data_IF_754132106987
#
_entry.id   IF_754132106987
#
_cell.length_a   1.000
_cell.length_b   1.000
_cell.length_c   1.000
_cell.angle_alpha   90.00
_cell.angle_beta   90.00
_cell.angle_gamma   90.00
#
_symmetry.space_group_name_H-M   'P 1'
#
loop_
_entity.id
_entity.type
_entity.pdbx_description
1 polymer ?
#
# COMPACT_ATOMS: atom_id res chain seq x y z
N UNK A 1 -22.04 1.28 18.77
CA UNK A 1 -22.45 2.30 19.65
C UNK A 1 -23.15 3.16 18.48
N UNK A 2 -22.40 3.97 17.56
CA UNK A 2 -23.14 4.58 16.21
C UNK A 2 -24.63 4.03 15.74
N UNK A 3 -23.70 2.68 15.17
CA UNK A 3 -24.72 1.53 14.18
C UNK A 3 -26.11 1.87 15.39
N UNK A 4 -25.92 1.21 16.52
CA UNK A 4 -26.92 0.30 17.72
C UNK A 4 -27.98 1.92 17.29
N UNK A 5 -27.79 3.40 17.22
CA UNK A 5 -28.24 4.32 18.01
C UNK A 5 -28.82 4.85 16.35
N UNK A 6 -28.00 4.26 15.45
CA UNK A 6 -29.24 4.74 13.78
C UNK A 6 -30.13 3.77 13.33
N UNK A 7 -30.05 2.53 14.18
CA UNK A 7 -30.58 1.37 13.66
C UNK A 7 -32.23 1.95 14.35
N UNK A 8 -32.17 2.66 15.50
CA UNK A 8 -33.50 3.05 16.28
C UNK A 8 -33.87 3.96 15.51
N UNK A 9 -33.40 5.12 14.48
CA UNK A 9 -33.87 6.22 14.00
C UNK A 9 -35.12 5.82 13.48
N UNK A 10 -35.56 4.85 13.39
CA UNK A 10 -37.12 4.57 12.28
C UNK A 10 -38.11 4.18 13.16
N UNK A 11 -37.93 4.17 14.73
CA UNK A 11 -39.25 4.97 15.94
C UNK A 11 -39.61 5.76 15.73
N UNK A 12 -40.77 5.50 16.07
CA UNK A 12 -41.63 6.43 16.33
C UNK A 12 -41.70 8.13 17.09
N UNK A 13 -41.09 9.24 16.67
CA UNK A 13 -41.10 10.31 17.32
C UNK A 13 -39.74 10.67 17.85
N UNK A 14 -38.65 9.91 16.97
CA UNK A 14 -37.24 9.81 17.26
C UNK A 14 -36.39 10.58 16.12
N UNK A 15 -35.64 11.49 17.33
CA UNK A 15 -34.79 12.31 16.83
C UNK A 15 -33.32 12.27 16.43
N UNK A 16 -32.67 11.83 15.12
CA UNK A 16 -31.38 10.80 15.18
C UNK A 16 -30.33 12.62 14.79
N UNK A 17 -29.34 13.02 15.21
CA UNK A 17 -28.78 13.58 14.33
C UNK A 17 -26.92 12.60 14.44
N UNK A 18 -26.94 13.17 12.87
CA UNK A 18 -25.49 12.17 12.89
C UNK A 18 -24.51 13.34 11.96
N UNK A 19 -22.90 12.84 11.97
CA UNK A 19 -22.43 13.02 11.06
C UNK A 19 -22.38 12.27 9.34
N UNK A 20 -22.38 12.86 8.24
CA UNK A 20 -22.13 12.03 7.41
C UNK A 20 -23.06 11.17 6.86
N UNK A 21 -22.38 9.95 6.32
CA UNK A 21 -23.08 8.78 6.39
C UNK A 21 -23.31 7.93 7.53
N UNK A 22 -23.46 8.39 8.51
CA UNK A 22 -23.27 7.60 9.72
C UNK A 22 -24.02 6.39 9.71
N UNK A 23 -23.56 5.11 10.18
CA UNK A 23 -24.26 4.04 10.36
C UNK A 23 -24.02 3.53 8.79
N UNK A 24 -23.22 3.55 8.06
CA UNK A 24 -23.29 2.76 6.37
C UNK A 24 -23.16 1.60 7.04
N UNK A 25 -23.78 0.52 6.16
CA UNK A 25 -24.02 -0.69 6.63
C UNK A 25 -25.10 -1.05 7.84
N UNK A 26 -25.79 -0.24 8.41
CA UNK A 26 -26.57 -0.30 9.67
C UNK A 26 -28.31 -0.23 8.52
N UNK A 27 -28.89 -0.91 8.98
CA UNK A 27 -30.82 -1.02 7.92
C UNK A 27 -31.23 -0.13 9.54
N UNK A 28 -32.34 0.48 8.41
CA UNK A 28 -33.06 1.28 9.00
C UNK A 28 -34.39 0.76 9.11
N UNK A 29 -35.06 0.32 10.05
CA UNK A 29 -36.35 -0.13 10.05
C UNK A 29 -37.25 0.60 10.31
N UNK A 30 -38.56 0.96 9.91
CA UNK A 30 -39.45 1.15 10.38
C UNK A 30 -40.01 0.79 11.78
N UNK A 31 -40.42 1.54 13.06
CA UNK A 31 -40.81 0.80 13.83
C UNK A 31 -39.66 0.40 14.99
N UNK A 32 -38.14 0.76 14.69
CA UNK A 32 -37.34 0.06 14.80
C UNK A 32 -36.64 -1.46 14.95
N UNK A 33 -35.36 -1.23 14.96
CA UNK A 33 -34.71 -2.59 15.02
C UNK A 33 -34.67 -3.42 16.30
N UNK A 34 -35.66 -4.40 15.87
CA UNK A 34 -35.67 -5.19 17.65
C UNK A 34 -34.97 -6.46 17.34
N UNK A 35 -34.39 -6.48 16.47
CA UNK A 35 -33.11 -8.33 16.21
C UNK A 35 -32.11 -8.39 17.87
N UNK A 36 -31.54 -7.01 17.85
CA UNK A 36 -30.48 -7.07 18.91
C UNK A 36 -31.51 -7.51 20.44
N UNK A 37 -32.39 -7.04 20.85
CA UNK A 37 -33.89 -6.97 21.65
C UNK A 37 -34.25 -8.78 21.76
N UNK A 38 -34.35 -9.06 20.47
CA UNK A 38 -34.83 -11.02 20.34
C UNK A 38 -33.49 -11.38 20.77
N UNK A 39 -32.25 -11.07 20.02
CA UNK A 39 -30.83 -11.90 20.76
C UNK A 39 -30.80 -11.85 22.19
N UNK A 40 -31.02 -10.35 23.02
CA UNK A 40 -31.03 -10.29 23.98
C UNK A 40 -31.82 -11.30 24.56
N UNK A 41 -32.81 -11.46 24.31
CA UNK A 41 -33.97 -12.79 25.29
C UNK A 41 -33.20 -14.05 24.55
N UNK A 42 -33.18 -14.23 23.79
CA UNK A 42 -32.77 -15.34 23.73
C UNK A 42 -31.34 -16.37 24.19
N UNK A 43 -30.50 -14.89 24.37
CA UNK A 43 -29.23 -15.41 25.19
C UNK A 43 -29.28 -15.45 26.48
N UNK A 44 -30.90 -14.89 27.30
CA UNK A 44 -30.63 -14.86 29.07
C UNK A 44 -31.10 -16.37 29.05
N UNK A 45 -29.93 -16.89 30.04
CA UNK A 45 -30.41 -18.29 30.66
C UNK A 45 -31.27 -18.21 31.83
N UNK A 46 -31.84 -17.16 32.30
CA UNK A 46 -32.53 -17.31 33.26
C UNK A 46 -34.25 -17.51 33.43
N UNK A 47 -35.05 -17.47 31.67
CA UNK A 47 -35.87 -17.62 31.13
C UNK A 47 -35.85 -18.92 30.90
N UNK A 48 -36.95 -19.41 30.86
CA UNK A 48 -37.65 -20.67 30.37
C UNK A 48 -38.31 -20.68 28.98
N UNK A 49 -38.08 -21.22 28.12
CA UNK A 49 -38.18 -21.66 26.40
C UNK A 49 -39.30 -20.75 26.31
N UNK A 50 -40.48 -21.06 26.98
CA UNK A 50 -42.02 -21.04 27.00
C UNK A 50 -42.19 -19.23 27.06
N UNK A 51 -41.36 -18.74 28.13
CA UNK A 51 -41.38 -17.79 28.82
C UNK A 51 -40.60 -16.39 27.18
N UNK A 52 -39.78 -17.32 26.96
CA UNK A 52 -38.92 -16.49 25.94
C UNK A 52 -39.42 -16.43 24.83
N UNK A 53 -40.20 -17.88 23.93
CA UNK A 53 -41.37 -17.54 22.76
C UNK A 53 -42.35 -16.68 23.20
N UNK A 54 -43.29 -16.14 24.62
CA UNK A 54 -43.91 -15.34 24.36
C UNK A 54 -43.87 -14.07 24.25
N UNK A 55 -42.47 -13.62 25.36
CA UNK A 55 -41.70 -12.39 25.17
C UNK A 55 -41.51 -11.98 23.61
N UNK A 56 -40.90 -12.39 23.07
CA UNK A 56 -40.36 -12.45 21.30
C UNK A 56 -41.73 -12.11 20.44
N UNK A 57 -43.10 -13.14 21.06
CA UNK A 57 -43.87 -12.71 20.35
C UNK A 57 -44.67 -11.30 20.38
N UNK A 58 -44.67 -11.37 22.27
CA UNK A 58 -45.59 -9.77 22.40
C UNK A 58 -44.40 -8.58 21.67
N UNK A 59 -43.30 -8.41 21.74
CA UNK A 59 -42.18 -7.91 20.66
C UNK A 59 -42.70 -7.43 19.71
N UNK A 60 -42.97 -8.53 18.99
CA UNK A 60 -43.24 -8.41 17.30
C UNK A 60 -44.66 -8.17 17.07
N UNK A 61 -45.21 -8.33 17.79
CA UNK A 61 -47.03 -7.69 17.97
C UNK A 61 -46.87 -5.79 18.25
N UNK A 62 -46.24 -5.41 19.07
CA UNK A 62 -45.70 -3.87 19.27
C UNK A 62 -44.83 -4.16 18.36
N UNK A 63 -43.88 -4.66 17.64
CA UNK A 63 -43.14 -3.84 16.73
C UNK A 63 -44.09 -3.53 15.18
N UNK A 64 -44.92 -4.50 15.62
CA UNK A 64 -45.79 -4.42 14.34
C UNK A 64 -46.73 -3.38 14.19
N UNK A 65 -47.74 -2.81 15.01
CA UNK A 65 -48.31 -1.88 15.52
C UNK A 65 -47.19 -0.43 15.69
N UNK A 66 -46.31 0.04 15.59
CA UNK A 66 -45.46 0.77 15.65
C UNK A 66 -45.13 0.77 14.29
N UNK A 67 -44.44 -0.27 13.17
CA UNK A 67 -44.60 0.14 12.46
C UNK A 67 -45.49 0.60 11.22
N UNK A 68 -46.54 0.12 11.22
CA UNK A 68 -47.71 0.37 10.91
C UNK A 68 -47.98 2.04 11.16
N UNK A 69 -47.83 1.88 12.09
CA UNK A 69 -48.25 3.88 12.62
C UNK A 69 -46.82 4.78 12.13
N UNK A 70 -46.07 4.30 12.03
CA UNK A 70 -44.65 5.31 11.36
C UNK A 70 -45.02 5.58 9.67
N UNK A 71 -45.17 3.97 9.35
CA UNK A 71 -46.04 4.38 7.55
C UNK A 71 -46.90 5.01 7.48
N UNK A 72 -47.84 4.87 8.35
CA UNK A 72 -49.25 5.87 8.34
C UNK A 72 -48.70 7.39 8.15
N UNK A 73 -47.65 7.56 9.51
CA UNK A 73 -47.23 9.21 9.66
C UNK A 73 -46.44 9.34 8.13
N UNK A 74 -46.00 8.81 7.37
CA UNK A 74 -45.43 8.96 6.06
C UNK A 74 -43.94 8.34 6.00
N UNK A 75 -43.79 7.72 7.30
CA UNK A 75 -42.44 7.12 7.37
C UNK A 75 -40.90 7.77 7.43
N UNK A 76 -39.71 7.49 7.61
CA UNK A 76 -38.88 8.13 7.88
C UNK A 76 -38.08 9.48 7.13
N UNK A 77 -38.21 10.45 7.83
CA UNK A 77 -38.29 11.70 7.15
C UNK A 77 -36.57 12.17 7.30
N UNK A 78 -35.35 12.24 6.25
CA UNK A 78 -34.30 12.35 6.12
C UNK A 78 -34.23 13.88 5.96
N UNK A 79 -33.30 14.83 6.46
CA UNK A 79 -32.83 16.38 6.33
C UNK A 79 -31.26 16.16 6.21
N UNK A 80 -30.37 16.82 5.00
CA UNK A 80 -29.24 16.86 4.77
C UNK A 80 -29.13 18.43 5.18
N UNK A 81 -28.06 18.94 5.21
CA UNK A 81 -27.18 20.62 5.83
C UNK A 81 -26.49 20.81 4.18
N UNK A 82 -25.98 19.73 3.77
CA UNK A 82 -25.03 19.83 2.78
C UNK A 82 -25.09 18.68 1.45
N UNK A 83 -24.25 18.86 0.61
CA UNK A 83 -24.70 17.72 -0.64
C UNK A 83 -22.76 17.52 -0.53
N UNK A 84 -22.91 16.04 -1.08
CA UNK A 84 -21.72 15.29 -1.06
C UNK A 84 -21.03 15.83 -1.97
N UNK A 85 -19.51 14.96 -2.19
CA UNK A 85 -19.28 15.21 -3.91
C UNK A 85 -19.77 14.79 -4.91
N UNK A 86 -20.04 13.13 -4.62
CA UNK A 86 -20.66 12.49 -5.50
C UNK A 86 -22.11 12.11 -4.97
N UNK A 87 -22.87 11.91 -6.26
CA UNK A 87 -24.54 12.17 -6.46
C UNK A 87 -24.77 10.52 -5.81
N UNK A 88 -23.96 9.78 -6.23
CA UNK A 88 -24.46 8.46 -5.45
C UNK A 88 -24.52 8.49 -3.89
N UNK A 89 -23.47 9.08 -3.20
CA UNK A 89 -23.59 9.08 -1.82
C UNK A 89 -25.04 10.08 -1.59
N UNK A 90 -25.52 11.10 -2.08
CA UNK A 90 -26.62 11.98 -2.14
C UNK A 90 -27.59 10.65 -1.71
N UNK A 91 -27.71 10.36 -3.28
CA UNK A 91 -28.75 8.71 -3.34
C UNK A 91 -28.88 8.05 -2.51
N UNK A 92 -27.63 7.00 -1.48
CA UNK A 92 -27.80 6.60 -0.80
C UNK A 92 -28.51 6.84 0.47
N UNK A 93 -28.01 8.40 0.58
CA UNK A 93 -28.44 9.02 1.36
C UNK A 93 -29.95 9.10 1.61
N UNK A 94 -30.86 9.40 0.33
CA UNK A 94 -32.22 9.40 -0.02
C UNK A 94 -32.74 8.66 0.50
N UNK A 95 -31.86 7.25 -0.42
CA UNK A 95 -32.65 5.81 -0.42
C UNK A 95 -32.40 5.07 0.91
N UNK A 96 -32.33 5.82 2.43
CA UNK A 96 -32.56 5.21 3.60
C UNK A 96 -33.88 5.50 3.84
N UNK A 97 -34.61 6.32 3.48
CA UNK A 97 -36.25 7.53 3.39
C UNK A 97 -37.16 5.95 3.21
N UNK A 98 -36.75 5.24 2.18
CA UNK A 98 -37.76 4.51 1.29
C UNK A 98 -37.28 3.00 0.96
N UNK A 99 -36.81 2.28 2.26
CA UNK A 99 -36.25 0.77 2.30
C UNK A 99 -37.15 0.11 2.11
N UNK A 100 -37.50 -0.79 1.18
CA UNK A 100 -38.12 -2.12 0.67
C UNK A 100 -39.82 -1.85 0.70
N UNK A 101 -39.98 -0.19 -0.06
CA UNK A 101 -40.94 0.47 -0.79
C UNK A 101 -41.65 0.71 0.05
N UNK A 102 -41.06 1.26 1.90
CA UNK A 102 -41.70 1.76 2.59
C UNK A 102 -41.97 3.22 2.07
N UNK A 103 -42.97 4.22 2.61
CA UNK A 103 -43.22 5.63 2.51
C UNK A 103 -41.60 6.21 3.16
N UNK A 104 -41.44 7.35 2.49
CA UNK A 104 -40.54 8.23 3.75
C UNK A 104 -40.39 9.64 2.88
N UNK A 105 -39.80 10.30 2.80
CA UNK A 105 -39.07 11.84 2.70
C UNK A 105 -37.79 11.89 2.87
N UNK A 106 -37.71 13.06 1.56
CA UNK A 106 -36.19 13.71 1.83
C UNK A 106 -36.31 15.13 1.61
N UNK A 107 -35.23 15.63 1.85
CA UNK A 107 -35.14 17.14 1.83
C UNK A 107 -33.68 17.61 2.29
N UNK A 108 -33.16 18.78 1.09
CA UNK A 108 -31.34 18.97 1.12
C UNK A 108 -31.92 20.64 2.07
N UNK A 109 -31.27 20.83 2.89
CA UNK A 109 -31.15 22.58 3.18
C UNK A 109 -29.50 23.02 2.68
N UNK A 110 -29.38 23.80 1.68
CA UNK A 110 -27.66 23.88 1.76
C UNK A 110 -27.82 25.06 1.73
N UNK A 111 -26.43 25.76 1.44
CA UNK A 111 -25.52 27.22 1.37
C UNK A 111 -25.03 27.36 0.42
N UNK A 112 -25.05 28.54 -0.41
CA UNK A 112 -24.16 28.99 -1.17
C UNK A 112 -22.70 28.96 -0.75
N UNK A 113 -23.11 29.14 0.58
CA UNK A 113 -21.13 28.40 1.36
C UNK A 113 -20.44 27.55 1.18
N UNK A 114 -21.21 26.83 1.06
CA UNK A 114 -21.23 25.05 1.02
C UNK A 114 -19.86 24.84 0.64
N UNK A 115 -18.87 24.35 0.98
CA UNK A 115 -17.41 23.86 -0.33
C UNK A 115 -17.96 23.37 -1.49
N UNK A 116 -18.96 22.41 -2.01
CA UNK A 116 -18.97 22.58 -2.97
C UNK A 116 -19.47 23.85 -4.27
N UNK A 117 -20.43 24.54 -3.34
CA UNK A 117 -20.80 25.65 -4.41
C UNK A 117 -19.60 26.91 -4.08
N UNK A 118 -18.85 27.30 -3.04
CA UNK A 118 -17.73 27.85 -2.62
C UNK A 118 -16.95 27.24 -4.25
N UNK A 119 -16.54 26.55 -4.83
CA UNK A 119 -15.59 26.33 -5.51
C UNK A 119 -16.20 26.45 -7.03
N UNK A 120 -17.26 25.57 -7.50
CA UNK A 120 -17.91 25.83 -8.66
C UNK A 120 -18.70 26.47 -9.00
N UNK A 121 -19.95 27.06 -8.28
CA UNK A 121 -20.87 28.36 -8.79
C UNK A 121 -20.42 29.79 -7.73
N UNK A 122 -19.34 30.11 -6.98
CA UNK A 122 -19.90 30.68 -5.89
C UNK A 122 -20.29 32.23 -6.33
N UNK A 123 -19.43 33.00 -7.30
CA UNK A 123 -19.23 34.35 -8.51
C UNK A 123 -20.44 34.43 -8.52
N UNK A 124 -20.32 33.50 -9.58
CA UNK A 124 -22.13 33.67 -11.00
C UNK A 124 -23.24 33.52 -9.91
N UNK A 125 -23.43 32.48 -9.22
CA UNK A 125 -24.91 32.50 -8.35
C UNK A 125 -24.76 33.43 -7.52
N UNK A 126 -23.84 34.07 -6.82
CA UNK A 126 -23.51 34.87 -5.80
C UNK A 126 -24.20 36.35 -6.67
N UNK A 127 -23.67 36.71 -7.40
CA UNK A 127 -23.95 38.06 -8.29
C UNK A 127 -25.57 38.11 -8.94
N UNK A 128 -25.77 37.07 -9.07
CA UNK A 128 -27.57 36.39 -9.77
C UNK A 128 -27.95 36.64 -8.04
N UNK A 129 -28.25 36.35 -7.52
CA UNK A 129 -28.61 36.43 -6.04
C UNK A 129 -28.80 38.01 -5.43
N UNK A 130 -27.88 38.83 -5.82
CA UNK A 130 -27.34 39.79 -5.15
C UNK A 130 -28.28 40.62 -6.06
N UNK A 131 -28.73 40.04 -7.64
CA UNK A 131 -29.55 41.28 -8.09
C UNK A 131 -31.18 40.98 -7.75
N UNK A 132 -31.21 39.34 -7.71
CA UNK A 132 -32.94 39.41 -7.05
C UNK A 132 -32.83 39.70 -5.84
N UNK A 133 -32.39 40.52 -4.75
CA UNK A 133 -32.85 41.40 -3.84
C UNK A 133 -33.63 40.52 -2.96
N UNK A 134 -33.05 39.30 -2.28
CA UNK A 134 -33.98 38.65 -1.86
C UNK A 134 -34.09 38.84 -0.38
N UNK A 135 -34.76 38.73 0.50
CA UNK A 135 -34.88 38.73 1.95
C UNK A 135 -34.04 37.92 2.53
N UNK A 136 -33.38 38.47 3.71
CA UNK A 136 -32.72 37.78 4.36
C UNK A 136 -33.89 36.67 5.37
N UNK A 137 -33.21 35.33 5.11
CA UNK A 137 -33.63 34.22 5.95
C UNK A 137 -34.96 33.91 4.96
N UNK A 138 -35.40 33.69 3.55
CA UNK A 138 -36.01 32.84 3.10
C UNK A 138 -35.19 31.70 2.00
N UNK A 139 -36.03 30.62 1.92
CA UNK A 139 -35.53 29.91 1.17
C UNK A 139 -35.54 30.14 -0.09
N UNK A 140 -34.43 29.81 -0.91
CA UNK A 140 -34.46 29.88 -2.64
C UNK A 140 -35.05 28.48 -3.21
N UNK A 141 -36.06 28.18 -3.39
CA UNK A 141 -36.58 27.37 -4.90
C UNK A 141 -35.97 27.76 -6.10
N UNK A 142 -35.34 27.46 -6.59
CA UNK A 142 -34.97 27.84 -7.79
C UNK A 142 -34.80 26.47 -8.95
N UNK A 143 -35.31 26.30 -9.89
CA UNK A 143 -34.81 25.30 -11.07
C UNK A 143 -33.44 25.48 -11.29
N UNK A 144 -33.12 26.99 -11.23
CA UNK A 144 -32.14 27.48 -12.04
C UNK A 144 -30.51 27.10 -10.91
N UNK A 145 -30.97 27.27 -9.65
CA UNK A 145 -29.70 26.78 -8.65
C UNK A 145 -29.88 25.49 -8.40
N UNK A 146 -30.66 24.20 -8.68
CA UNK A 146 -30.78 23.18 -8.48
C UNK A 146 -29.79 22.55 -9.76
N UNK A 147 -30.20 23.14 -11.08
CA UNK A 147 -28.99 22.31 -11.58
C UNK A 147 -27.61 23.39 -11.68
N UNK A 148 -27.35 23.97 -11.58
CA UNK A 148 -26.20 24.56 -11.22
C UNK A 148 -25.40 24.01 -10.20
N UNK A 149 -26.08 23.55 -8.78
CA UNK A 149 -25.57 22.38 -7.78
C UNK A 149 -25.21 21.37 -9.08
N UNK A 150 -26.34 20.47 -8.83
CA UNK A 150 -26.09 18.94 -9.91
C UNK A 150 -24.79 19.43 -10.89
N UNK A 151 -24.28 20.66 -11.84
CA UNK A 151 -23.51 20.82 -12.49
C UNK A 151 -22.20 21.00 -11.70
N UNK A 152 -21.96 21.56 -10.74
CA UNK A 152 -21.15 21.68 -9.73
C UNK A 152 -20.51 20.12 -9.09
N UNK A 153 -21.67 19.66 -9.12
CA UNK A 153 -21.56 17.94 -8.18
C UNK A 153 -20.84 17.38 -9.75
N UNK A 154 -21.17 17.23 -10.74
CA UNK A 154 -20.52 16.40 -12.21
C UNK A 154 -19.26 16.87 -12.09
N UNK A 155 -18.99 18.00 -12.12
CA UNK A 155 -17.66 18.08 -12.39
C UNK A 155 -16.53 18.44 -11.26
N UNK A 156 -16.83 18.01 -9.73
CA UNK A 156 -16.06 17.35 -8.93
C UNK A 156 -16.16 15.97 -9.37
N UNK A 157 -17.43 15.02 -10.00
CA UNK A 157 -17.32 13.69 -10.22
C UNK A 157 -16.64 13.23 -11.01
N UNK A 158 -16.43 13.89 -12.19
CA UNK A 158 -14.94 14.39 -13.31
C UNK A 158 -13.84 14.22 -13.05
N UNK A 159 -13.46 15.70 -12.18
CA UNK A 159 -12.45 15.30 -11.60
C UNK A 159 -11.53 14.65 -10.73
N UNK A 160 -12.47 13.68 -9.87
CA UNK A 160 -12.48 12.85 -9.47
C UNK A 160 -12.09 11.45 -10.09
N UNK A 161 -12.80 11.28 -11.10
CA UNK A 161 -12.81 10.36 -11.92
C UNK A 161 -11.16 10.54 -12.81
N UNK A 162 -10.99 11.46 -13.02
CA UNK A 162 -9.84 11.95 -13.92
C UNK A 162 -8.46 11.56 -12.94
N UNK A 163 -8.85 11.90 -11.69
CA UNK A 163 -7.53 11.62 -10.48
C UNK A 163 -7.84 10.30 -10.62
N UNK A 164 -8.29 9.59 -10.37
CA UNK A 164 -7.87 8.05 -9.79
C UNK A 164 -7.98 7.30 -11.32
N UNK A 165 -8.61 7.96 -12.75
CA UNK A 165 -7.89 7.33 -13.56
C UNK A 165 -6.13 7.49 -13.53
N UNK A 166 -5.68 8.35 -13.45
CA UNK A 166 -4.67 8.78 -13.73
C UNK A 166 -3.82 7.51 -12.87
N UNK A 167 -4.07 7.53 -11.13
CA UNK A 167 -3.55 6.90 -10.08
C UNK A 167 -3.49 5.21 -10.61
N UNK A 168 -4.77 4.82 -11.22
CA UNK A 168 -4.91 3.58 -11.47
C UNK A 168 -3.38 3.26 -12.76
N UNK A 169 -3.25 3.85 -13.61
CA UNK A 169 -2.77 4.04 -14.85
C UNK A 169 -0.55 3.86 -14.14
N UNK A 170 -0.86 4.52 -13.30
CA UNK A 170 0.76 4.26 -12.40
C UNK A 170 0.96 2.86 -11.70
N UNK A 171 -0.62 2.48 -11.39
CA UNK A 171 -0.54 1.63 -10.18
C UNK A 171 -0.30 -0.05 -11.49
N UNK A 172 -0.84 -0.16 -12.43
CA UNK A 172 -0.73 -0.99 -13.34
C UNK A 172 0.37 -1.62 -13.48
N UNK A 173 1.61 -0.94 -13.72
CA UNK A 173 2.82 -1.13 -13.81
C UNK A 173 3.41 -1.64 -12.95
N UNK A 174 3.47 -1.04 -11.64
CA UNK A 174 3.74 -1.85 -10.38
C UNK A 174 2.97 -2.78 -9.86
N UNK A 175 1.43 -3.14 -10.42
CA UNK A 175 0.87 -4.63 -10.37
C UNK A 175 1.53 -5.57 -11.45
N UNK A 176 1.60 -5.29 -12.25
CA UNK A 176 2.06 -6.14 -13.13
C UNK A 176 3.54 -6.66 -13.25
N UNK A 177 4.60 -5.76 -12.31
CA UNK A 177 5.83 -6.35 -12.00
C UNK A 177 5.29 -7.03 -10.52
N UNK A 178 4.31 -7.05 -10.02
CA UNK A 178 4.15 -7.75 -8.73
C UNK A 178 4.04 -9.01 -9.20
N UNK A 179 2.90 -9.14 -9.98
CA UNK A 179 2.35 -10.29 -11.05
C UNK A 179 3.59 -11.46 -10.91
N UNK A 180 4.94 -10.81 -11.63
CA UNK A 180 5.94 -11.65 -12.02
C UNK A 180 6.76 -11.94 -11.08
N UNK A 181 6.88 -10.83 -9.99
CA UNK A 181 7.97 -11.19 -8.16
C UNK A 181 6.65 -11.96 -7.62
N UNK A 182 5.40 -12.34 -7.54
CA UNK A 182 4.69 -13.11 -7.03
C UNK A 182 4.46 -14.43 -7.67
N UNK A 183 4.83 -14.63 -8.74
CA UNK A 183 4.71 -15.69 -9.55
C UNK A 183 6.15 -16.44 -9.37
N UNK A 184 7.48 -15.70 -9.61
CA UNK A 184 8.77 -16.46 -9.32
C UNK A 184 8.86 -16.41 -7.65
N UNK A 185 8.50 -15.86 -7.30
CA UNK A 185 8.42 -16.02 -5.23
C UNK A 185 7.46 -17.55 -4.64
N UNK A 186 6.88 -17.76 -5.34
CA UNK A 186 5.90 -18.82 -5.43
C UNK A 186 6.27 -20.09 -6.10
N UNK A 187 7.49 -19.94 -7.39
CA UNK A 187 7.96 -21.36 -8.03
C UNK A 187 8.89 -21.79 -7.45
N UNK A 188 9.92 -20.43 -6.54
CA UNK A 188 10.62 -20.75 -5.36
C UNK A 188 10.30 -21.22 -4.37
N UNK A 189 9.18 -21.45 -3.79
CA UNK A 189 8.00 -22.17 -2.83
C UNK A 189 7.78 -23.58 -3.06
N UNK A 190 7.74 -23.44 -4.44
CA UNK A 190 7.09 -25.06 -4.92
C UNK A 190 7.80 -26.11 -5.15
N UNK A 191 8.93 -25.03 -5.58
CA UNK A 191 10.25 -25.89 -6.33
C UNK A 191 10.99 -26.77 -5.16
N UNK A 192 10.84 -27.84 -5.49
CA UNK A 192 11.56 -29.40 -4.44
C UNK A 192 12.82 -29.22 -4.85
N UNK A 193 14.15 -28.58 -5.63
CA UNK A 193 14.80 -28.28 -6.40
C UNK A 193 15.11 -27.10 -7.01
N UNK A 194 16.23 -26.51 -6.43
CA UNK A 194 16.76 -24.76 -7.08
C UNK A 194 18.29 -25.00 -7.75
N UNK A 195 18.51 -26.13 -8.06
CA UNK A 195 20.29 -26.12 -8.56
C UNK A 195 19.71 -25.32 -9.95
N UNK A 196 19.03 -25.78 -10.70
CA UNK A 196 18.98 -25.12 -12.14
C UNK A 196 18.98 -23.73 -12.11
N UNK A 197 17.91 -23.15 -11.44
CA UNK A 197 18.02 -21.68 -10.99
C UNK A 197 18.79 -20.76 -10.84
N UNK A 198 19.64 -21.66 -9.27
CA UNK A 198 21.10 -20.96 -8.79
C UNK A 198 22.31 -21.37 -9.86
N UNK A 199 21.86 -22.22 -10.49
CA UNK A 199 23.12 -22.57 -11.21
C UNK A 199 23.08 -21.09 -12.35
N UNK A 200 22.07 -20.98 -13.24
CA UNK A 200 21.86 -19.93 -14.43
C UNK A 200 21.69 -18.55 -13.44
N UNK A 201 21.56 -18.19 -12.51
CA UNK A 201 21.96 -17.03 -11.86
C UNK A 201 23.11 -17.02 -11.81
N UNK A 202 24.10 -17.79 -11.12
CA UNK A 202 25.91 -18.22 -11.02
C UNK A 202 26.11 -17.56 -12.46
N UNK A 203 25.78 -18.31 -13.35
CA UNK A 203 26.10 -18.00 -14.88
C UNK A 203 26.20 -16.94 -15.52
N UNK A 204 24.86 -16.68 -15.62
CA UNK A 204 24.84 -14.95 -15.52
C UNK A 204 25.65 -14.00 -15.16
N UNK A 205 25.75 -14.10 -13.82
CA UNK A 205 26.64 -13.38 -12.84
C UNK A 205 28.00 -13.28 -13.09
N UNK A 206 28.64 -14.54 -13.39
CA UNK A 206 29.95 -14.24 -13.53
C UNK A 206 30.39 -14.30 -15.36
N UNK A 207 29.59 -14.38 -15.99
CA UNK A 207 29.64 -13.71 -17.18
C UNK A 207 29.39 -12.49 -17.40
N UNK A 208 28.62 -11.41 -16.85
CA UNK A 208 28.50 -10.05 -16.65
C UNK A 208 30.10 -9.50 -16.20
N UNK A 209 30.31 -10.56 -14.67
CA UNK A 209 31.76 -9.85 -14.44
C UNK A 209 32.89 -9.99 -15.34
N UNK A 210 33.21 -11.60 -16.12
CA UNK A 210 34.09 -11.54 -16.72
C UNK A 210 33.90 -10.15 -18.29
N UNK A 211 32.48 -9.86 -18.80
CA UNK A 211 32.14 -9.05 -19.69
C UNK A 211 32.88 -7.99 -19.25
N UNK A 212 32.71 -7.51 -18.10
CA UNK A 212 33.47 -5.98 -17.82
C UNK A 212 35.17 -5.77 -18.02
N UNK A 213 35.79 -7.47 -17.81
CA UNK A 213 37.18 -7.00 -17.76
C UNK A 213 37.08 -7.85 -18.80
N UNK A 214 36.44 -8.77 -19.95
CA UNK A 214 37.30 -9.31 -21.12
C UNK A 214 36.00 -9.11 -22.35
N UNK A 215 35.83 -7.80 -22.90
CA UNK A 215 34.67 -7.52 -23.99
C UNK A 215 34.58 -8.59 -24.64
N UNK A 216 33.02 -8.89 -25.21
CA UNK A 216 32.80 -9.98 -25.91
C UNK A 216 33.37 -9.89 -27.51
N UNK A 217 34.09 -10.87 -28.51
CA UNK A 217 34.85 -10.23 -29.51
C UNK A 217 36.01 -9.45 -29.75
N UNK A 218 36.72 -9.13 -28.41
CA UNK A 218 38.15 -7.91 -28.60
C UNK A 218 39.21 -9.01 -27.91
N UNK A 219 40.10 -8.16 -28.86
CA UNK A 219 41.53 -8.56 -28.53
C UNK A 219 42.12 -8.83 -27.25
N UNK A 220 43.63 -9.37 -27.09
CA UNK A 220 43.92 -9.62 -25.51
C UNK A 220 44.65 -8.61 -25.27
N UNK A 221 44.96 -7.60 -26.19
CA UNK A 221 45.57 -6.46 -25.90
C UNK A 221 44.16 -5.50 -24.70
N UNK A 222 43.47 -5.48 -25.17
CA UNK A 222 41.89 -4.85 -24.46
C UNK A 222 41.49 -5.70 -23.06
N UNK A 223 42.03 -6.84 -22.96
CA UNK A 223 41.48 -7.61 -21.91
C UNK A 223 42.34 -7.07 -20.23
N UNK A 224 41.89 -6.41 -18.99
CA UNK A 224 41.92 -6.85 -18.00
C UNK A 224 42.42 -8.12 -17.02
N UNK A 225 42.82 -9.05 -17.33
CA UNK A 225 43.28 -10.48 -16.58
C UNK A 225 43.51 -9.80 -14.93
N UNK A 226 44.10 -8.94 -15.09
CA UNK A 226 44.76 -8.58 -13.52
C UNK A 226 43.51 -7.90 -13.00
N UNK A 227 42.47 -7.14 -13.09
CA UNK A 227 41.78 -6.01 -12.52
C UNK A 227 40.73 -7.79 -12.37
N UNK A 228 40.65 -8.58 -13.49
CA UNK A 228 39.34 -9.71 -12.84
C UNK A 228 39.96 -10.93 -12.03
N UNK A 229 41.32 -11.23 -12.44
CA UNK A 229 41.69 -11.89 -10.94
C UNK A 229 41.68 -11.48 -9.60
N UNK A 230 41.84 -9.92 -9.45
CA UNK A 230 41.57 -9.33 -8.47
C UNK A 230 40.09 -9.44 -7.67
N UNK A 231 39.22 -9.44 -8.68
CA UNK A 231 38.22 -9.22 -8.28
C UNK A 231 37.71 -10.43 -7.72
N UNK A 232 37.50 -11.34 -8.65
CA UNK A 232 37.33 -13.24 -8.52
C UNK A 232 38.32 -13.60 -7.22
N UNK A 233 39.21 -12.70 -6.89
CA UNK A 233 39.75 -13.06 -5.39
C UNK A 233 38.99 -12.54 -4.30
N UNK A 234 39.19 -11.25 -3.99
CA UNK A 234 39.02 -10.31 -3.06
C UNK A 234 37.54 -10.78 -3.28
N UNK A 235 36.32 -10.17 -3.48
CA UNK A 235 34.81 -10.18 -3.90
C UNK A 235 34.40 -12.02 -3.59
N UNK A 236 34.86 -12.48 -4.62
CA UNK A 236 34.24 -14.17 -4.67
C UNK A 236 35.21 -15.23 -4.18
N UNK A 237 36.09 -15.22 -3.91
CA UNK A 237 37.26 -16.25 -3.05
C UNK A 237 37.43 -17.04 -4.24
N UNK A 238 37.95 -16.75 -5.07
CA UNK A 238 38.41 -17.67 -6.40
C UNK A 238 39.63 -17.34 -7.05
N UNK A 239 40.56 -18.30 -6.66
CA UNK A 239 41.60 -17.95 -6.72
C UNK A 239 41.89 -18.49 -8.88
N UNK A 240 42.30 -17.97 -9.41
CA UNK A 240 42.85 -18.35 -10.74
C UNK A 240 43.73 -17.15 -11.55
N UNK A 241 44.78 -18.11 -11.88
CA UNK A 241 46.04 -17.66 -12.48
C UNK A 241 45.99 -16.87 -14.04
N UNK A 242 45.02 -16.34 -14.25
CA UNK A 242 44.40 -16.18 -15.82
C UNK A 242 45.59 -15.59 -16.94
N UNK A 243 46.16 -14.58 -15.91
CA UNK A 243 47.50 -14.14 -16.90
C UNK A 243 48.60 -15.10 -17.49
N UNK A 244 48.88 -16.12 -16.31
CA UNK A 244 50.04 -16.89 -16.36
C UNK A 244 49.81 -17.97 -17.76
N UNK A 245 48.10 -18.20 -17.41
CA UNK A 245 47.49 -19.31 -18.34
C UNK A 245 47.54 -18.63 -19.90
N UNK A 246 47.12 -17.39 -20.08
CA UNK A 246 47.08 -16.58 -21.40
C UNK A 246 48.62 -16.36 -21.40
N UNK A 247 49.35 -15.78 -21.33
CA UNK A 247 51.13 -15.68 -21.39
C UNK A 247 51.28 -17.22 -22.06
N UNK A 248 50.85 -18.42 -21.25
CA UNK A 248 51.49 -19.63 -21.84
C UNK A 248 50.98 -20.56 -22.83
N UNK A 249 49.70 -19.83 -23.27
CA UNK A 249 49.47 -19.92 -24.43
C UNK A 249 49.32 -19.45 -25.72
N UNK A 250 49.46 -20.28 -27.18
CA UNK A 250 49.58 -19.63 -28.49
C UNK A 250 48.50 -18.75 -28.93
N UNK A 251 47.27 -18.93 -28.51
CA UNK A 251 45.96 -18.09 -28.84
C UNK A 251 44.72 -18.55 -27.54
N UNK A 252 44.12 -17.66 -26.74
CA UNK A 252 42.95 -17.79 -26.38
C UNK A 252 41.89 -16.49 -26.69
N UNK A 253 41.00 -17.47 -26.47
CA UNK A 253 39.64 -16.57 -26.61
C UNK A 253 39.04 -16.23 -25.71
N UNK A 254 38.39 -15.04 -25.64
CA UNK A 254 37.57 -14.70 -24.53
C UNK A 254 36.06 -15.01 -24.13
N UNK A 255 35.87 -15.98 -24.85
CA UNK A 255 34.83 -17.47 -24.73
C UNK A 255 35.51 -18.45 -23.50
N UNK A 256 36.88 -18.74 -23.92
CA UNK A 256 37.50 -19.54 -23.36
C UNK A 256 38.03 -19.30 -22.08
N UNK A 257 38.42 -17.45 -21.66
CA UNK A 257 38.33 -17.01 -20.21
C UNK A 257 36.93 -17.24 -19.47
N UNK A 258 36.13 -16.64 -20.63
CA UNK A 258 34.56 -17.25 -19.63
C UNK A 258 34.51 -18.25 -19.59
N UNK A 259 34.12 -19.14 -20.00
CA UNK A 259 34.32 -21.12 -19.58
C UNK A 259 34.86 -21.00 -18.19
N UNK A 260 36.34 -20.97 -18.43
CA UNK A 260 37.27 -21.22 -17.20
C UNK A 260 36.39 -20.54 -16.28
N UNK A 261 36.43 -19.53 -15.96
CA UNK A 261 35.95 -18.70 -15.12
C UNK A 261 34.87 -19.41 -14.48
N UNK A 262 33.53 -19.64 -15.53
CA UNK A 262 32.47 -19.99 -15.16
C UNK A 262 32.21 -21.48 -14.70
N UNK A 263 33.43 -22.13 -15.08
CA UNK A 263 33.30 -23.47 -14.62
C UNK A 263 33.99 -23.82 -13.42
N UNK A 264 34.98 -22.92 -12.87
CA UNK A 264 36.06 -22.25 -11.85
C UNK A 264 34.91 -22.17 -10.73
N UNK A 265 33.74 -21.40 -10.88
CA UNK A 265 33.08 -20.21 -9.32
C UNK A 265 32.02 -21.99 -9.65
N UNK A 266 31.58 -22.88 -10.70
CA UNK A 266 30.73 -24.13 -10.32
C UNK A 266 31.22 -25.07 -9.49
N UNK A 267 32.42 -25.14 -9.59
CA UNK A 267 33.52 -26.16 -8.84
C UNK A 267 33.32 -25.27 -7.59
N UNK A 268 33.58 -24.49 -7.32
CA UNK A 268 33.88 -24.08 -6.17
C UNK A 268 32.34 -23.92 -5.13
N UNK A 269 31.38 -23.62 -5.79
CA UNK A 269 30.13 -23.65 -5.16
C UNK A 269 30.01 -25.29 -5.17
N UNK A 270 29.78 -26.09 -5.94
CA UNK A 270 29.71 -27.50 -5.85
C UNK A 270 30.51 -28.07 -4.27
N UNK A 271 31.77 -27.73 -4.15
CA UNK A 271 32.50 -28.03 -3.36
C UNK A 271 32.15 -27.73 -2.04
N UNK A 272 31.78 -26.46 -1.78
CA UNK A 272 30.39 -26.03 -0.53
C UNK A 272 29.28 -27.49 -0.53
N UNK A 273 28.64 -27.00 -1.66
CA UNK A 273 27.33 -28.08 -1.46
C UNK A 273 27.99 -29.40 -0.92
N UNK A 274 28.93 -30.60 -1.13
CA UNK A 274 29.16 -31.79 -1.11
C UNK A 274 29.51 -31.33 0.72
N UNK A 275 30.46 -30.55 0.97
CA UNK A 275 30.62 -30.17 2.66
C UNK A 275 29.13 -30.78 3.31
N UNK A 276 28.49 -29.83 2.93
CA UNK A 276 27.02 -29.84 3.91
C UNK A 276 26.14 -30.87 3.83
N UNK A 277 26.43 -31.33 2.27
CA UNK A 277 25.14 -31.75 1.85
C UNK A 277 23.68 -30.93 1.02
N UNK A 278 23.36 -31.43 -0.14
CA UNK A 278 22.60 -31.30 -1.16
C UNK A 278 21.51 -30.62 -0.39
N UNK A 279 20.58 -31.31 0.11
CA UNK A 279 19.40 -31.11 0.83
C UNK A 279 19.29 -29.69 1.93
N UNK A 280 20.13 -29.74 2.77
CA UNK A 280 20.22 -28.75 3.61
C UNK A 280 20.99 -27.54 3.18
N UNK A 281 21.63 -27.66 1.78
CA UNK A 281 22.04 -26.34 1.02
C UNK A 281 20.93 -25.97 0.29
N UNK A 282 20.05 -26.58 -0.14
CA UNK A 282 18.62 -26.10 -0.84
C UNK A 282 17.87 -25.26 -0.11
N UNK A 283 17.99 -25.46 1.08
CA UNK A 283 17.13 -25.09 2.16
C UNK A 283 17.57 -23.48 2.49
N UNK A 284 18.72 -23.60 2.64
CA UNK A 284 19.07 -22.45 2.65
C UNK A 284 19.14 -21.37 1.04
N UNK A 285 19.33 -21.92 0.23
CA UNK A 285 19.19 -20.90 -1.24
C UNK A 285 18.02 -20.86 -1.15
N UNK A 286 16.92 -21.48 -1.08
CA UNK A 286 15.24 -20.85 -0.83
C UNK A 286 15.47 -19.92 0.23
N UNK A 287 16.26 -19.73 1.40
CA UNK A 287 15.90 -18.49 2.40
C UNK A 287 16.33 -17.86 2.02
N UNK A 288 17.56 -17.85 1.05
CA UNK A 288 18.33 -16.72 0.31
C UNK A 288 17.57 -15.72 -1.05
N UNK A 289 16.70 -16.58 -1.68
CA UNK A 289 16.50 -16.62 -2.23
C UNK A 289 15.24 -15.37 -2.00
N UNK A 290 14.71 -16.43 -1.17
CA UNK A 290 13.05 -15.61 -0.47
C UNK A 290 13.24 -14.09 0.38
N UNK A 291 14.24 -14.18 1.11
CA UNK A 291 14.49 -12.78 1.71
C UNK A 291 15.25 -12.08 0.73
N UNK A 292 15.69 -12.06 0.12
CA UNK A 292 16.93 -11.18 -1.05
C UNK A 292 15.48 -10.90 -2.02
N UNK A 293 14.75 -11.17 -2.46
CA UNK A 293 13.65 -11.01 -3.31
C UNK A 293 12.48 -10.19 -2.35
N UNK A 294 12.33 -10.55 -1.48
CA UNK A 294 11.04 -9.70 -0.20
C UNK A 294 11.86 -8.03 -0.34
N UNK A 295 13.42 -8.28 0.32
CA UNK A 295 13.95 -7.13 0.60
C UNK A 295 13.96 -6.16 -0.77
N UNK A 296 14.35 -6.44 -1.73
CA UNK A 296 14.69 -5.92 -2.74
C UNK A 296 13.35 -5.51 -3.25
N UNK A 297 12.47 -5.85 -3.47
CA UNK A 297 11.08 -5.71 -3.91
C UNK A 297 10.39 -4.64 -3.41
N UNK A 298 10.48 -4.44 -2.02
CA UNK A 298 10.10 -3.67 -1.08
C UNK A 298 10.79 -2.62 -1.11
N UNK A 299 12.25 -2.11 -1.53
CA UNK A 299 13.36 -1.15 -1.81
C UNK A 299 12.58 -0.72 -3.08
N UNK A 300 12.16 -1.60 -3.88
CA UNK A 300 11.40 -0.88 -5.30
C UNK A 300 10.44 -0.60 -5.22
N UNK A 301 9.27 -0.89 -4.46
CA UNK A 301 8.34 -0.01 -4.34
C UNK A 301 8.42 1.38 -3.88
N UNK A 302 9.27 1.64 -3.15
CA UNK A 302 9.47 2.82 -3.04
C UNK A 302 10.34 3.36 -3.40
N UNK A 303 11.31 3.21 -4.75
CA UNK A 303 11.76 3.68 -5.52
C UNK A 303 10.51 4.21 -6.75
N UNK A 304 9.68 3.22 -7.01
CA UNK A 304 8.79 3.37 -7.92
C UNK A 304 7.73 4.75 -7.19
N UNK A 305 7.80 4.48 -5.89
CA UNK A 305 6.40 6.03 -5.56
C UNK A 305 7.42 7.17 -5.62
N UNK A 306 9.02 7.23 -5.53
CA UNK A 306 9.92 8.31 -5.92
C UNK A 306 9.53 8.73 -7.02
N UNK A 307 9.35 7.82 -8.14
CA UNK A 307 9.62 8.42 -9.33
C UNK A 307 8.19 8.64 -9.58
N UNK A 308 7.18 8.07 -8.97
CA UNK A 308 5.73 8.60 -9.72
C UNK A 308 5.72 10.05 -9.23
N UNK A 309 6.22 10.17 -7.98
CA UNK A 309 6.14 11.79 -7.33
C UNK A 309 6.77 12.68 -8.46
N UNK A 310 8.01 12.62 -8.75
CA UNK A 310 8.94 12.81 -9.48
C UNK A 310 8.28 13.15 -11.04
N UNK A 311 7.65 11.97 -11.70
CA UNK A 311 7.57 11.98 -13.23
C UNK A 311 7.19 13.49 -13.84
N UNK A 312 6.37 13.81 -13.21
CA UNK A 312 5.13 15.37 -13.75
C UNK A 312 6.37 15.94 -13.90
N UNK A 313 7.52 16.17 -13.54
CA UNK A 313 8.61 17.53 -13.92
C UNK A 313 8.99 17.00 -15.30
N UNK A 314 9.30 15.96 -15.49
CA UNK A 314 9.25 15.18 -17.25
C UNK A 314 8.37 15.99 -18.02
N UNK A 315 7.22 16.45 -17.90
CA UNK A 315 6.68 17.73 -18.70
C UNK A 315 7.14 18.63 -19.19
N UNK A 316 7.95 19.36 -18.19
CA UNK A 316 8.79 20.75 -18.63
C UNK A 316 9.58 20.48 -19.86
N UNK A 317 9.98 19.25 -20.11
CA UNK A 317 11.17 18.96 -21.03
C UNK A 317 9.91 18.24 -22.48
N UNK A 318 9.00 18.93 -22.33
CA UNK A 318 7.68 18.13 -23.63
C UNK A 318 7.71 16.56 -23.79
N UNK A 319 7.90 16.25 -22.28
CA UNK A 319 7.80 14.26 -22.36
C UNK A 319 6.68 14.07 -22.00
N UNK A 320 5.89 12.68 -22.28
CA UNK A 320 4.77 12.63 -21.39
C UNK A 320 5.34 11.73 -20.75
N UNK A 321 4.72 12.44 -19.62
CA UNK A 321 5.21 11.60 -18.22
C UNK A 321 4.44 10.32 -17.85
N UNK A 322 3.48 9.76 -18.21
CA UNK A 322 3.12 8.34 -18.49
C UNK A 322 4.01 7.44 -19.13
N UNK A 323 4.57 7.63 -20.11
CA UNK A 323 5.51 6.89 -21.24
C UNK A 323 7.04 7.19 -20.18
N UNK A 324 7.09 7.94 -19.79
CA UNK A 324 8.90 8.21 -19.39
C UNK A 324 8.34 7.33 -18.08
N UNK A 325 7.52 6.93 -17.00
CA UNK A 325 7.08 6.48 -15.87
C UNK A 325 7.17 4.95 -16.16
N UNK A 326 6.46 4.69 -17.40
CA UNK A 326 6.95 3.20 -17.75
C UNK A 326 8.35 2.78 -18.12
N UNK A 327 8.86 3.80 -19.29
CA UNK A 327 10.36 3.57 -19.28
C UNK A 327 11.10 3.13 -18.06
N UNK A 328 11.38 3.72 -17.10
CA UNK A 328 11.91 4.57 -15.81
C UNK A 328 11.68 3.57 -14.75
N UNK A 329 10.18 2.93 -14.88
CA UNK A 329 9.92 1.80 -14.19
C UNK A 329 10.64 0.30 -14.40
N UNK A 330 10.03 0.02 -16.13
CA UNK A 330 10.96 -0.78 -16.71
C UNK A 330 12.56 -1.28 -16.17
N UNK A 331 12.94 0.25 -16.28
CA UNK A 331 14.59 0.07 -15.99
C UNK A 331 14.64 -0.35 -14.40
N UNK A 332 14.23 -0.10 -13.51
CA UNK A 332 14.08 0.19 -12.38
C UNK A 332 14.00 -1.70 -11.62
N UNK A 333 12.45 -2.03 -12.98
CA UNK A 333 12.92 -3.59 -12.42
C UNK A 333 13.73 -4.19 -12.59
N UNK A 334 14.35 -3.97 -14.16
CA UNK A 334 15.13 -4.89 -14.55
C UNK A 334 16.33 -4.57 -13.66
N UNK A 335 16.80 -3.54 -13.24
CA UNK A 335 18.02 -3.28 -12.30
C UNK A 335 17.94 -4.04 -10.34
N UNK A 336 16.59 -4.46 -10.44
CA UNK A 336 16.15 -5.25 -9.28
C UNK A 336 16.37 -6.60 -9.68
N UNK A 337 16.33 -7.29 -10.66
CA UNK A 337 15.96 -8.35 -10.87
C UNK A 337 17.73 -9.13 -11.01
N UNK A 338 18.41 -7.72 -11.86
CA UNK A 338 20.17 -7.72 -11.84
C UNK A 338 20.58 -7.82 -10.36
N UNK A 339 20.42 -7.01 -9.23
CA UNK A 339 20.57 -6.71 -8.12
C UNK A 339 20.16 -8.08 -6.81
N UNK A 340 18.84 -8.72 -7.38
CA UNK A 340 18.73 -10.06 -6.69
C UNK A 340 19.60 -11.22 -7.14
N UNK A 341 19.94 -11.01 -8.53
CA UNK A 341 20.66 -12.35 -8.96
C UNK A 341 21.89 -11.91 -8.26
N UNK A 342 22.61 -10.75 -7.96
CA UNK A 342 24.23 -10.94 -8.00
C UNK A 342 23.97 -10.89 -6.21
N UNK A 343 23.28 -10.16 -5.41
CA UNK A 343 23.25 -10.57 -3.83
C UNK A 343 22.93 -11.95 -3.57
N UNK A 344 22.39 -12.92 -4.15
CA UNK A 344 21.97 -14.23 -3.79
C UNK A 344 23.60 -14.91 -4.63
N UNK A 345 23.62 -14.94 -5.63
CA UNK A 345 24.81 -15.04 -5.98
C UNK A 345 26.03 -15.28 -5.05
N UNK A 346 26.49 -13.73 -4.65
CA UNK A 346 27.28 -13.25 -3.47
C UNK A 346 26.97 -13.85 -2.17
N UNK A 347 26.30 -13.87 -1.89
CA UNK A 347 25.85 -14.97 -0.66
C UNK A 347 26.09 -15.97 -0.55
N UNK A 348 25.40 -16.95 -1.44
CA UNK A 348 25.93 -18.25 -1.44
C UNK A 348 27.26 -18.36 -1.99
N UNK A 349 28.00 -18.28 -2.77
CA UNK A 349 29.38 -17.89 -3.02
C UNK A 349 30.50 -17.63 -1.79
N UNK A 350 29.71 -16.50 -1.19
CA UNK A 350 30.59 -16.23 0.00
C UNK A 350 30.58 -16.56 1.72
N UNK A 351 29.32 -17.19 1.33
CA UNK A 351 29.21 -18.05 3.06
C UNK A 351 30.14 -19.29 3.13
N UNK A 352 30.47 -18.92 4.44
CA UNK A 352 31.82 -19.77 5.05
C UNK A 352 30.80 -20.44 5.67
N UNK A 353 30.88 -22.17 5.60
CA UNK A 353 29.93 -23.14 6.15
C UNK A 353 31.09 -24.50 6.38
N UNK A 354 31.12 -24.82 7.35
CA UNK A 354 31.64 -26.00 7.83
C UNK A 354 30.39 -27.40 8.04
N UNK A 355 29.92 -26.67 8.21
CA UNK A 355 28.71 -27.80 9.11
C UNK A 355 27.06 -27.39 8.65
N UNK A 356 26.10 -28.02 8.84
CA UNK A 356 24.77 -28.22 8.42
C UNK A 356 24.12 -26.86 9.84
N UNK A 357 24.34 -27.15 10.81
CA UNK A 357 24.47 -25.97 12.13
C UNK A 357 24.47 -24.63 11.67
N UNK A 358 25.55 -24.15 11.21
CA UNK A 358 26.19 -23.58 10.32
C UNK A 358 25.38 -22.68 9.68
N UNK A 359 24.88 -23.10 8.77
CA UNK A 359 23.54 -22.93 7.42
C UNK A 359 22.43 -22.33 8.22
N UNK A 360 21.90 -23.47 9.22
CA UNK A 360 20.50 -22.96 10.07
C UNK A 360 20.86 -21.68 10.75
N UNK A 361 22.00 -21.22 11.57
CA UNK A 361 22.14 -20.06 11.84
C UNK A 361 22.59 -19.16 11.23
N UNK A 362 23.19 -19.23 10.03
CA UNK A 362 23.15 -18.46 8.99
C UNK A 362 21.89 -17.94 8.58
N UNK A 363 20.53 -18.77 8.32
CA UNK A 363 19.58 -18.56 8.28
C UNK A 363 18.29 -17.67 9.13
N UNK A 364 18.55 -18.46 10.51
CA UNK A 364 18.23 -17.43 11.17
C UNK A 364 18.60 -16.01 11.43
N UNK A 365 19.64 -15.98 11.12
CA UNK A 365 20.32 -14.52 11.04
C UNK A 365 19.71 -13.52 9.65
N UNK A 366 19.67 -14.16 8.75
CA UNK A 366 19.04 -13.60 7.35
C UNK A 366 17.51 -13.16 7.64
N UNK A 367 16.54 -14.24 8.37
CA UNK A 367 15.32 -13.98 8.82
C UNK A 367 15.06 -12.59 9.85
N UNK A 368 16.12 -12.97 11.07
CA UNK A 368 15.97 -12.00 11.95
C UNK A 368 16.54 -10.48 11.56
N UNK A 369 16.84 -10.02 10.21
CA UNK A 369 17.22 -9.26 9.89
C UNK A 369 15.84 -8.81 8.98
N UNK A 370 15.52 -9.52 8.43
CA UNK A 370 14.10 -9.11 7.79
C UNK A 370 13.14 -8.99 8.71
N UNK A 371 12.72 -9.23 9.81
CA UNK A 371 11.95 -9.07 10.75
C UNK A 371 12.11 -7.68 11.17
N UNK A 372 13.47 -6.81 11.16
CA UNK A 372 13.63 -5.93 12.23
C UNK A 372 13.47 -4.34 11.10
N UNK A 373 12.48 -4.63 10.43
CA UNK A 373 12.12 -3.59 9.32
C UNK A 373 11.58 -2.29 10.14
N UNK A 374 12.83 -1.01 10.70
CA UNK A 374 12.49 -0.11 11.22
C UNK A 374 12.18 0.89 10.04
N UNK A 375 11.38 1.31 10.63
CA UNK A 375 10.57 2.78 9.00
C UNK A 375 9.37 1.88 8.43
N UNK A 376 8.40 1.49 8.02
CA UNK A 376 7.16 1.38 7.96
C UNK A 376 6.49 2.78 7.27
N UNK A 377 6.60 2.72 6.29
CA UNK A 377 5.67 4.18 5.92
C UNK A 377 4.40 3.68 5.14
N UNK A 378 3.18 3.75 5.69
CA UNK A 378 2.05 3.74 4.81
C UNK A 378 1.57 4.85 4.36
N UNK A 379 0.85 4.24 2.86
CA UNK A 379 0.96 5.53 2.21
C UNK A 379 -0.68 5.22 1.88
N UNK A 380 -1.76 6.35 2.17
CA UNK A 380 -2.91 5.89 1.68
C UNK A 380 -3.64 6.80 1.10
N UNK A 381 -4.12 6.72 -0.25
CA UNK A 381 -4.69 7.94 -1.50
C UNK A 381 -5.85 8.07 0.03
N UNK A 382 -6.12 9.76 -0.11
CA UNK A 382 -7.05 10.24 0.57
C UNK A 382 -7.69 10.76 -0.43
N UNK A 383 -9.61 10.95 -0.32
CA UNK A 383 -10.73 11.21 -1.31
C UNK A 383 -10.32 12.15 -1.95
N UNK A 384 -9.44 13.14 -1.51
CA UNK A 384 -8.72 14.48 -2.54
C UNK A 384 -8.12 13.82 -3.77
N UNK A 385 -7.51 12.53 -3.32
CA UNK A 385 -6.24 12.42 -4.23
C UNK A 385 -4.88 12.06 -3.76
N UNK A 386 -4.76 13.27 -2.88
CA UNK A 386 -3.73 13.42 -2.61
C UNK A 386 -2.97 12.44 -1.38
N UNK A 387 -1.70 11.71 -1.56
CA UNK A 387 -1.21 10.95 -0.82
C UNK A 387 -1.02 11.30 0.71
N UNK A 388 -1.50 10.98 1.58
CA UNK A 388 -1.94 10.24 3.20
C UNK A 388 -0.33 9.29 3.63
N UNK A 389 0.65 10.05 3.84
CA UNK A 389 1.64 9.09 4.40
C UNK A 389 1.55 9.43 5.79
N UNK A 390 0.81 8.13 6.65
CA UNK A 390 1.08 7.78 8.27
C UNK A 390 2.35 7.03 8.40
N UNK A 391 2.88 7.20 9.19
CA UNK A 391 4.08 6.88 9.98
C UNK A 391 3.74 5.86 11.48
N UNK A 392 4.24 5.16 11.28
CA UNK A 392 3.97 3.93 12.65
C UNK A 392 4.75 5.00 13.96
N UNK A 393 3.59 5.58 14.51
CA UNK A 393 4.85 6.50 15.83
C UNK A 393 5.53 5.70 17.03
N UNK A 394 5.12 3.89 16.63
CA UNK A 394 5.99 3.90 17.65
C UNK A 394 7.70 2.95 17.26
N UNK A 395 7.69 3.40 15.88
CA UNK A 395 8.71 3.29 15.51
C UNK A 395 9.95 4.66 15.10
N UNK A 396 9.06 5.68 15.00
CA UNK A 396 10.02 7.45 15.23
C UNK A 396 10.68 7.26 16.18
N UNK A 397 12.39 7.76 15.91
CA UNK A 397 12.88 8.12 16.85
C UNK A 397 12.55 9.52 17.48
N UNK A 398 13.29 9.93 18.25
CA UNK A 398 12.51 11.25 18.79
C UNK A 398 12.66 12.67 18.34
N UNK A 399 14.44 12.42 17.31
CA UNK A 399 14.87 13.01 15.73
C UNK A 399 13.87 13.30 14.45
N UNK A 400 13.22 11.98 14.55
CA UNK A 400 12.16 11.77 13.55
C UNK A 400 10.50 12.79 13.77
N UNK A 401 10.24 12.36 15.23
CA UNK A 401 9.26 12.82 15.63
C UNK A 401 9.05 14.44 15.46
N UNK A 402 10.42 15.13 16.05
CA UNK A 402 10.38 16.66 15.96
C UNK A 402 10.01 17.06 14.36
N UNK A 403 11.14 16.28 13.17
CA UNK A 403 11.23 16.50 12.02
C UNK A 403 9.35 16.40 11.81
N UNK A 404 8.46 15.45 11.75
CA UNK A 404 7.04 15.60 11.70
C UNK A 404 5.94 16.00 12.37
N UNK A 405 6.65 17.06 13.12
CA UNK A 405 5.89 18.32 13.51
C UNK A 405 5.06 17.41 15.23
N UNK A 406 5.53 15.95 15.39
CA UNK A 406 5.00 15.50 16.71
C UNK A 406 5.54 16.35 18.38
N UNK A 407 5.11 16.51 19.21
CA UNK A 407 5.43 17.29 20.17
C UNK A 407 6.74 15.99 21.28
N UNK A 408 7.48 16.51 21.54
CA UNK A 408 8.33 15.75 22.33
C UNK A 408 7.66 15.86 23.50
N UNK A 409 7.43 14.77 24.36
CA UNK A 409 7.14 14.46 25.74
C UNK A 409 8.00 14.81 26.68
N UNK A 410 7.84 15.77 27.93
CA UNK A 410 8.48 16.11 28.94
C UNK A 410 10.01 15.08 29.50
N UNK A 411 8.97 14.22 28.90
CA UNK A 411 10.35 12.89 29.89
C UNK A 411 10.99 12.57 28.96
N UNK A 412 11.23 12.64 27.33
CA UNK A 412 11.66 12.11 26.39
C UNK A 412 13.00 12.25 26.59
N UNK A 413 14.39 11.76 25.48
CA UNK A 413 15.35 12.30 25.16
C UNK A 413 15.07 13.86 24.35
N UNK A 414 16.12 14.43 24.45
CA UNK A 414 15.79 16.17 24.24
C UNK A 414 16.59 15.55 23.04
N UNK A 415 16.36 15.73 21.64
CA UNK A 415 16.57 15.74 20.30
C UNK A 415 17.84 16.36 19.80
N UNK A 416 18.08 17.01 20.68
CA UNK A 416 19.66 17.87 20.25
C UNK A 416 21.14 16.77 20.65
N UNK A 417 20.62 15.70 20.51
CA UNK A 417 21.74 14.57 21.03
C UNK A 417 22.35 14.43 22.71
N UNK A 418 21.73 15.47 23.76
CA UNK A 418 22.36 15.64 25.17
C UNK A 418 22.47 14.71 25.63
N UNK A 419 21.72 13.69 25.66
CA UNK A 419 21.71 12.37 26.36
C UNK A 419 20.44 12.79 28.02
N UNK A 420 19.95 14.30 27.80
CA UNK A 420 18.96 14.74 28.93
C UNK A 420 17.93 14.85 28.69
N UNK A 421 16.90 14.69 29.26
CA UNK A 421 15.60 14.63 29.09
C UNK A 421 15.31 15.91 28.60
N UNK A 422 14.13 15.91 27.72
CA UNK A 422 13.48 17.49 27.34
C UNK A 422 13.01 18.14 28.22
N UNK A 423 12.89 17.96 29.16
CA UNK A 423 12.63 18.87 30.51
C UNK A 423 13.62 20.03 30.88
N UNK A 424 14.46 19.22 30.90
CA UNK A 424 15.80 19.48 31.16
C UNK A 424 17.21 19.97 30.61
N UNK A 425 16.86 20.20 29.51
CA UNK A 425 17.44 20.49 28.04
C UNK A 425 16.78 21.87 26.94
N UNK A 426 15.98 21.47 26.24
CA UNK A 426 15.38 22.61 25.47
C UNK A 426 13.80 22.94 26.10
N UNK A 427 13.47 22.09 26.35
CA UNK A 427 12.11 22.29 27.50
C UNK A 427 12.16 22.99 28.83
N UNK A 428 13.73 23.60 28.80
CA UNK A 428 13.59 24.06 29.99
C UNK A 428 13.33 25.75 30.11
N UNK A 429 12.53 26.05 29.42
CA UNK A 429 12.31 27.64 28.95
C UNK A 429 10.45 27.64 29.10
N UNK A 430 9.75 27.42 30.24
CA UNK A 430 8.91 28.45 30.46
C UNK A 430 8.47 28.44 32.25
#
# INVERSE_FOLDING_TARGET
READIVAQAGRAGMITIATNMAGRGTDIVLGGNIEKDIGAIEADESLDEGTKQSRIAQLRVDWTREHEKVKELGGLRIIATERHESRRIDNQLRGRSGRQGDPGSSRFYLSLDDSLMRIFAGDRVRAIMDRLKMPDGEAIEAGIVTRSIESAQRKVEARNFDIRKQLLEYDDVANDQRKVIYQQRNDILDASDLSDVIGAMREDCFTDIVRQYVPAESVEEQWDLAGLEKVLADEWQIQLPLQKEVEGAQSVTDDEILEKVVQAAHDAFNAKVQMVGQENFTQFERVVLLQTFDTNWRDHLSSLDYLRQGIHLRGYAQKQPKQEYKREAFELFRQLLDMVKNEVTKVLMTVQVQSPSELDQAAEVMEQRAENIANVTYTAPTETGEVETTVDERTLSVQQKVAAGGRVGRNDPCPCGSGKKYKQCHGKLA
#
